data_IF_319722250293
#
_entry.id   IF_319722250293
#
_cell.length_a   1.000
_cell.length_b   1.000
_cell.length_c   1.000
_cell.angle_alpha   90.00
_cell.angle_beta   90.00
_cell.angle_gamma   90.00
#
_symmetry.space_group_name_H-M   'P 1'
#
loop_
_entity.id
_entity.type
_entity.pdbx_description
1 polymer ?
#
# COMPACT_ATOMS: atom_id res chain seq x y z
N UNK A 1 14.94 -9.56 -28.70
CA UNK A 1 13.05 -10.42 -28.07
C UNK A 1 13.50 -9.79 -26.68
N UNK A 2 13.22 -8.69 -26.26
CA UNK A 2 13.31 -7.75 -24.57
C UNK A 2 12.10 -9.00 -23.78
N UNK A 3 12.77 -9.57 -22.78
CA UNK A 3 12.43 -10.23 -21.24
C UNK A 3 11.37 -9.30 -20.93
N UNK A 4 10.21 -9.09 -20.68
CA UNK A 4 9.57 -8.53 -19.47
C UNK A 4 9.96 -8.61 -18.62
N UNK A 5 9.85 -7.86 -17.90
CA UNK A 5 10.69 -7.67 -16.52
C UNK A 5 9.00 -8.50 -15.83
N UNK A 6 9.08 -9.44 -14.62
CA UNK A 6 8.55 -9.78 -14.04
C UNK A 6 7.92 -8.83 -13.56
N UNK A 7 6.77 -8.35 -13.61
CA UNK A 7 5.97 -7.52 -12.98
C UNK A 7 5.82 -8.23 -11.34
N UNK A 8 6.04 -7.69 -10.46
CA UNK A 8 6.07 -8.24 -9.23
C UNK A 8 4.91 -9.11 -8.89
N UNK A 9 5.23 -10.18 -8.84
CA UNK A 9 4.24 -11.55 -8.49
C UNK A 9 4.21 -11.33 -6.84
N UNK A 10 4.83 -10.33 -6.17
CA UNK A 10 5.14 -10.36 -5.07
C UNK A 10 4.57 -9.29 -4.24
N UNK A 11 4.20 -9.64 -2.66
CA UNK A 11 3.73 -8.43 -1.97
C UNK A 11 4.88 -7.87 -1.44
N UNK A 12 4.74 -6.56 -2.13
CA UNK A 12 5.41 -5.45 -1.59
C UNK A 12 5.48 -4.61 -0.33
N UNK A 13 6.31 -4.71 0.96
CA UNK A 13 6.04 -4.08 1.75
C UNK A 13 6.73 -2.68 2.02
N UNK A 14 5.85 -2.17 2.44
CA UNK A 14 5.98 -0.49 3.00
C UNK A 14 6.42 0.04 4.20
N UNK A 15 7.28 -0.02 5.12
CA UNK A 15 7.48 0.54 5.88
C UNK A 15 6.90 1.87 6.26
N UNK A 16 6.38 2.56 7.46
CA UNK A 16 5.90 3.66 8.11
C UNK A 16 6.71 3.67 9.22
N UNK A 17 7.41 5.50 9.47
CA UNK A 17 7.56 5.13 10.82
C UNK A 17 6.43 6.13 11.61
N UNK A 18 6.44 5.27 12.47
CA UNK A 18 5.27 5.65 13.60
C UNK A 18 4.10 6.03 13.42
N UNK A 19 3.58 6.85 13.88
CA UNK A 19 2.49 7.88 13.68
C UNK A 19 2.57 8.33 12.08
N UNK A 20 3.89 8.41 11.15
CA UNK A 20 3.34 9.21 10.25
C UNK A 20 2.27 8.53 9.05
N UNK A 21 1.96 9.29 8.65
CA UNK A 21 1.05 9.23 7.33
C UNK A 21 1.45 9.63 5.68
N UNK A 22 2.18 10.27 5.58
CA UNK A 22 3.33 10.56 4.52
C UNK A 22 4.17 9.38 3.97
N UNK A 23 4.10 9.86 2.70
CA UNK A 23 4.68 8.42 2.28
C UNK A 23 6.48 8.71 2.49
N UNK A 24 7.22 7.48 2.58
CA UNK A 24 8.35 7.75 3.16
C UNK A 24 9.11 7.87 1.39
N UNK A 25 10.21 8.03 1.81
CA UNK A 25 11.11 8.79 0.60
C UNK A 25 11.63 7.72 -0.29
N UNK A 26 11.30 5.91 -0.54
CA UNK A 26 11.41 4.99 -0.83
C UNK A 26 10.08 4.55 -1.39
N UNK A 27 9.23 5.03 -0.99
CA UNK A 27 7.59 4.64 -1.07
C UNK A 27 7.51 4.96 -2.60
N UNK A 28 7.63 6.29 -3.23
CA UNK A 28 7.81 6.66 -4.03
C UNK A 28 8.14 5.83 -5.52
N UNK A 29 9.58 5.01 -5.88
CA UNK A 29 10.11 4.38 -6.47
C UNK A 29 9.57 2.99 -6.16
N UNK A 30 8.92 2.21 -5.20
CA UNK A 30 8.22 1.58 -5.29
C UNK A 30 6.51 1.52 -5.37
N UNK A 31 5.89 2.49 -5.29
CA UNK A 31 4.58 2.63 -6.09
C UNK A 31 4.56 2.98 -7.34
N UNK A 32 5.46 3.83 -7.88
CA UNK A 32 5.28 3.87 -9.21
C UNK A 32 6.13 2.79 -9.75
N UNK A 33 6.33 1.58 -9.23
CA UNK A 33 6.92 0.35 -9.94
C UNK A 33 5.68 -0.79 -10.39
N UNK A 34 4.74 -0.50 -9.17
CA UNK A 34 3.55 -1.05 -8.85
C UNK A 34 2.39 -0.62 -9.62
N UNK A 35 2.39 0.74 -9.34
CA UNK A 35 1.62 1.85 -11.00
C UNK A 35 1.89 0.97 -12.08
N UNK A 36 3.22 1.04 -12.86
CA UNK A 36 3.51 0.69 -14.17
C UNK A 36 2.91 -0.61 -14.42
N UNK A 37 3.13 -1.86 -13.42
CA UNK A 37 2.77 -3.13 -13.17
C UNK A 37 0.81 -3.44 -13.61
N UNK A 38 0.22 -2.71 -12.80
CA UNK A 38 -0.99 -2.56 -13.29
C UNK A 38 -1.80 -1.53 -14.36
N UNK A 39 -0.57 -0.73 -14.81
CA UNK A 39 -0.96 0.08 -15.77
C UNK A 39 -0.58 -0.62 -17.16
N UNK A 40 0.23 -1.87 -16.97
CA UNK A 40 0.77 -2.76 -18.27
C UNK A 40 -0.20 -3.30 -18.61
N UNK A 41 -1.60 -4.19 -17.84
CA UNK A 41 -2.61 -4.91 -18.11
C UNK A 41 -4.19 -4.24 -16.94
N UNK A 42 -4.97 -3.65 -18.17
CA UNK A 42 -5.72 -3.36 -17.69
C UNK A 42 -7.03 -4.42 -16.61
N UNK A 43 -6.32 -5.83 -16.78
CA UNK A 43 -7.25 -6.41 -15.81
C UNK A 43 -6.89 -6.51 -14.29
N UNK A 44 -5.38 -6.31 -14.17
CA UNK A 44 -4.76 -5.85 -12.68
C UNK A 44 -5.57 -4.86 -12.04
N UNK A 45 -5.20 -5.39 -10.99
CA UNK A 45 -5.61 -5.30 -9.22
C UNK A 45 -5.07 -5.21 -8.58
N UNK A 46 -4.67 -3.85 -8.08
CA UNK A 46 -3.53 -3.54 -7.11
C UNK A 46 -4.74 -3.56 -5.42
N UNK A 47 -3.60 -4.90 -5.03
CA UNK A 47 -4.28 -4.72 -2.99
C UNK A 47 -3.46 -3.90 -2.40
N UNK A 48 -4.20 -2.92 -1.90
CA UNK A 48 -3.14 -2.08 -0.75
C UNK A 48 -3.44 -2.69 0.75
N UNK A 49 -3.51 -3.06 1.76
CA UNK A 49 -3.05 -4.19 3.03
C UNK A 49 -2.46 -2.82 3.91
N UNK A 50 -3.19 -2.29 4.82
CA UNK A 50 -2.56 -1.17 5.50
C UNK A 50 -2.60 -1.04 7.36
N UNK A 51 -1.47 -1.49 7.34
CA UNK A 51 -0.94 -1.83 9.41
C UNK A 51 -0.74 -0.35 9.97
N UNK A 52 -1.20 -0.29 10.99
CA UNK A 52 -0.47 0.53 11.89
C UNK A 52 -0.72 0.24 13.04
N UNK A 53 0.26 0.76 14.10
CA UNK A 53 0.42 0.35 15.69
C UNK A 53 -0.05 1.87 16.15
N UNK A 54 -1.02 1.57 17.28
CA UNK A 54 -0.94 2.45 18.16
C UNK A 54 -1.21 2.13 19.88
N UNK A 55 -0.49 2.88 20.47
CA UNK A 55 -0.15 2.35 22.28
C UNK A 55 -1.30 3.50 22.97
N UNK A 56 -1.86 2.46 23.89
CA UNK A 56 -2.74 3.23 24.70
C UNK A 56 -3.75 2.94 24.45
N UNK A 57 -5.12 4.01 25.67
CA UNK A 57 -6.42 3.50 25.74
C UNK A 57 -6.96 3.82 24.16
N UNK A 58 -7.88 2.95 23.68
CA UNK A 58 -9.06 3.06 22.50
C UNK A 58 -7.37 2.88 21.13
N UNK A 59 -6.07 1.81 21.62
CA UNK A 59 -5.53 1.82 20.36
C UNK A 59 -5.95 1.40 19.30
N UNK A 60 -6.41 0.31 19.59
CA UNK A 60 -7.75 -0.24 18.23
C UNK A 60 -7.81 0.71 16.60
N UNK A 61 -8.83 1.74 17.49
CA UNK A 61 -9.56 2.25 16.99
C UNK A 61 -8.93 3.76 16.40
N UNK A 62 -7.20 4.24 17.01
CA UNK A 62 -6.84 5.18 16.79
C UNK A 62 -5.76 4.35 15.43
N UNK A 63 -5.07 2.94 15.57
CA UNK A 63 -4.70 2.16 14.79
C UNK A 63 -4.96 1.96 13.21
N UNK A 64 -6.64 1.41 13.27
CA UNK A 64 -7.54 1.50 12.15
C UNK A 64 -7.47 3.04 11.58
N UNK A 65 -7.59 3.89 12.16
CA UNK A 65 -7.31 5.25 11.38
C UNK A 65 -6.25 5.75 10.74
N UNK A 66 -5.45 5.40 11.41
CA UNK A 66 -3.84 5.64 10.73
C UNK A 66 -3.98 4.94 9.63
N UNK A 67 -4.37 3.79 9.88
CA UNK A 67 -3.73 2.07 8.78
C UNK A 67 -4.68 2.99 7.65
N UNK A 68 -6.13 3.82 7.94
CA UNK A 68 -7.05 4.09 6.86
C UNK A 68 -6.00 5.11 6.19
N UNK A 69 -5.89 6.40 6.89
CA UNK A 69 -4.92 7.39 6.22
C UNK A 69 -3.89 7.10 5.41
N UNK A 70 -3.17 6.05 5.63
CA UNK A 70 -2.04 5.60 5.15
C UNK A 70 -2.28 4.90 3.59
N UNK A 71 -3.03 4.10 3.54
CA UNK A 71 -3.85 3.52 2.37
C UNK A 71 -4.50 4.56 1.75
N UNK A 72 -5.12 5.99 2.11
CA UNK A 72 -5.37 6.62 1.43
C UNK A 72 -4.76 7.41 0.88
N UNK A 73 -3.40 7.79 0.94
CA UNK A 73 -2.39 8.12 1.00
C UNK A 73 -1.62 7.71 -0.62
N UNK A 74 -1.41 6.01 -0.12
CA UNK A 74 -0.78 5.03 -1.15
C UNK A 74 -1.89 5.17 -2.05
N UNK A 75 -2.98 5.22 -2.36
CA UNK A 75 -4.39 5.15 -3.00
C UNK A 75 -4.42 5.99 -3.96
N UNK A 76 -4.30 7.53 -3.20
CA UNK A 76 -3.98 8.83 -4.02
C UNK A 76 -2.85 9.04 -5.07
N UNK A 77 -1.72 8.51 -4.20
CA UNK A 77 -0.41 8.45 -5.60
C UNK A 77 -0.63 7.78 -6.31
N UNK A 78 -1.40 6.57 -6.39
CA UNK A 78 -1.74 5.92 -7.42
C UNK A 78 -2.47 6.27 -8.41
N UNK A 79 -3.59 6.75 -7.66
CA UNK A 79 -4.73 7.67 -9.11
C UNK A 79 -3.76 8.48 -9.44
N UNK A 80 -2.96 9.58 -8.75
CA UNK A 80 -2.10 10.33 -9.53
C UNK A 80 -1.34 9.68 -10.71
N UNK A 81 -0.69 8.66 -10.33
CA UNK A 81 -0.09 8.28 -11.80
C UNK A 81 -0.92 7.49 -12.67
N UNK A 82 -2.05 7.30 -12.39
CA UNK A 82 -3.10 7.15 -13.73
C UNK A 82 -3.66 5.38 -13.30
N UNK A 83 -3.54 5.25 -12.14
CA UNK A 83 -3.91 3.75 -11.93
C UNK A 83 -5.64 3.61 -11.69
N UNK A 84 -6.24 3.08 -12.38
CA UNK A 84 -8.18 3.41 -12.35
C UNK A 84 -8.36 2.98 -11.04
N UNK A 85 -9.13 3.78 -10.29
CA UNK A 85 -10.12 3.48 -9.43
C UNK A 85 -10.73 2.12 -9.09
N UNK A 86 -10.92 1.63 -9.49
CA UNK A 86 -12.03 0.35 -9.82
C UNK A 86 -10.99 -0.90 -9.28
N UNK A 87 -9.37 -0.50 -9.81
CA UNK A 87 -8.06 -1.29 -10.18
C UNK A 87 -7.20 -1.25 -8.76
N UNK A 88 -7.80 -0.75 -7.80
CA UNK A 88 -7.07 -0.44 -6.44
C UNK A 88 -8.42 -0.71 -5.41
N UNK A 89 -7.92 -2.08 -4.50
CA UNK A 89 -8.40 -2.53 -3.51
C UNK A 89 -7.51 -1.82 -2.37
N UNK A 90 -8.72 -1.40 -1.80
CA UNK A 90 -7.59 -0.89 -0.36
C UNK A 90 -8.19 -1.18 0.75
N UNK A 91 -7.54 -1.75 1.74
CA UNK A 91 -8.23 -2.64 3.29
C UNK A 91 -7.57 -1.99 4.21
N UNK A 92 -8.27 -1.31 5.37
CA UNK A 92 -7.20 -0.83 6.57
C UNK A 92 -7.88 -2.03 7.37
N UNK A 93 -6.47 -2.76 8.08
CA UNK A 93 -6.42 -3.50 9.03
C UNK A 93 -6.27 -3.42 10.20
N UNK A 94 -5.63 -2.22 10.52
CA UNK A 94 -4.95 -2.08 12.02
C UNK A 94 -3.97 -2.40 12.65
N UNK A 95 -3.84 -2.62 13.76
CA UNK A 95 -3.01 -3.43 14.50
C UNK A 95 -3.01 -4.81 13.97
N UNK A 96 -1.91 -5.53 13.68
CA UNK A 96 -1.62 -6.83 13.22
C UNK A 96 -1.50 -7.70 14.77
N UNK A 97 -1.22 -7.30 16.04
CA UNK A 97 -0.55 -7.86 17.05
C UNK A 97 0.25 -8.24 17.18
N UNK A 98 1.29 -8.35 15.92
CA UNK A 98 2.78 -9.11 16.00
C UNK A 98 3.25 -9.02 14.63
N UNK A 99 4.96 -8.68 14.41
CA UNK A 99 5.72 -8.43 13.31
C UNK A 99 5.60 -6.82 13.13
N UNK A 100 6.04 -6.74 11.79
CA UNK A 100 6.35 -5.57 11.32
C UNK A 100 4.99 -4.13 11.01
N UNK A 101 4.72 -3.26 12.60
CA UNK A 101 3.07 -2.99 13.09
C UNK A 101 3.04 -1.76 12.52
N UNK A 102 3.86 -0.89 11.53
CA UNK A 102 3.71 -0.26 10.90
C UNK A 102 4.01 -0.28 9.40
N UNK A 103 3.55 -0.47 8.74
CA UNK A 103 3.59 -1.06 6.90
C UNK A 103 2.54 -1.02 6.38
N UNK A 104 2.75 -0.66 4.96
CA UNK A 104 1.49 -1.22 3.67
C UNK A 104 2.09 -2.04 2.70
N UNK A 105 1.43 -3.04 2.90
CA UNK A 105 1.72 -4.19 2.10
C UNK A 105 0.73 -4.20 0.90
N UNK A 106 1.36 -4.09 -0.51
CA UNK A 106 1.02 -3.96 -1.96
C UNK A 106 1.08 -5.06 -2.76
N UNK A 107 0.18 -5.24 -2.98
CA UNK A 107 0.14 -6.60 -4.23
C UNK A 107 -0.59 -6.49 -5.63
N UNK A 108 0.00 -6.69 -6.98
CA UNK A 108 -0.80 -7.12 -8.04
C UNK A 108 -0.80 -7.98 -8.41
N UNK A 109 -2.18 -8.47 -8.19
CA UNK A 109 -3.01 -9.76 -8.74
C UNK A 109 -3.34 -9.62 -10.55
N UNK A 110 -3.35 -10.42 -11.09
CA UNK A 110 -3.86 -10.82 -12.34
C UNK A 110 -5.22 -10.46 -12.61
#
# INVERSE_FOLDING_TARGET
>A
MAAAAPAPAGVVSLGFAGAATDLPANAAQVLDAVAQAALADPNRRVTVLAYAHAEGSGSANRAKRLSLTRALTVRAYLLDKGVRSPSIEVRALGDPGSGARDRVDLSVSP
#
